data_IF_996913745781
#
_entry.id   IF_996913745781
#
_cell.length_a   1.000
_cell.length_b   1.000
_cell.length_c   1.000
_cell.angle_alpha   90.00
_cell.angle_beta   90.00
_cell.angle_gamma   90.00
#
_symmetry.space_group_name_H-M   'P 1'
#
loop_
_entity.id
_entity.type
_entity.pdbx_description
1 polymer ?
#
# COMPACT_ATOMS: atom_id res chain seq x y z
N UNK A 1 36.50 4.32 21.19
CA UNK A 1 35.65 4.84 20.76
C UNK A 1 35.35 4.50 19.27
N UNK A 2 36.64 4.03 18.03
CA UNK A 2 35.84 3.55 17.22
C UNK A 2 35.07 2.12 17.41
N UNK A 3 35.03 1.04 18.13
CA UNK A 3 33.94 0.15 18.32
C UNK A 3 32.93 0.57 18.76
N UNK A 4 32.57 1.70 20.08
CA UNK A 4 31.28 2.57 19.75
C UNK A 4 30.29 2.66 18.63
N UNK A 5 31.23 3.27 17.70
CA UNK A 5 30.90 3.97 16.10
C UNK A 5 30.56 3.08 15.58
N UNK A 6 30.97 1.75 15.31
CA UNK A 6 30.78 0.46 15.02
C UNK A 6 29.26 0.14 15.13
N UNK A 7 29.34 0.26 16.74
CA UNK A 7 27.81 -0.70 17.10
C UNK A 7 26.84 0.42 16.55
N UNK A 8 26.86 1.74 17.09
CA UNK A 8 25.86 2.63 16.41
C UNK A 8 25.59 2.84 15.20
N UNK A 9 26.55 2.55 14.34
CA UNK A 9 26.33 2.11 12.88
C UNK A 9 25.55 1.22 12.06
N UNK A 10 25.64 -0.03 13.40
CA UNK A 10 24.78 -1.24 13.07
C UNK A 10 23.65 -1.23 13.44
N UNK A 11 23.25 -0.17 14.54
CA UNK A 11 21.54 -0.41 14.62
C UNK A 11 21.09 0.75 14.34
N UNK A 12 21.96 2.30 13.55
CA UNK A 12 21.24 2.72 12.71
C UNK A 12 21.00 1.96 10.77
N UNK A 13 21.67 0.85 10.66
CA UNK A 13 21.30 -0.06 9.60
C UNK A 13 19.98 -1.10 9.98
N UNK A 14 19.74 -1.39 11.18
CA UNK A 14 18.62 -2.16 11.33
C UNK A 14 17.16 -1.41 11.60
N UNK A 15 17.31 -0.28 11.87
CA UNK A 15 16.23 1.00 11.88
C UNK A 15 15.87 1.64 10.35
N UNK A 16 16.56 1.44 9.71
CA UNK A 16 16.57 1.61 7.62
C UNK A 16 15.75 1.15 7.32
N UNK A 17 16.06 -0.67 7.57
CA UNK A 17 15.64 -1.52 7.10
C UNK A 17 13.86 -2.20 7.38
N UNK A 18 13.69 -1.55 8.36
CA UNK A 18 12.05 -2.00 9.10
C UNK A 18 11.42 -0.51 9.06
N UNK A 19 11.88 0.52 8.47
CA UNK A 19 11.02 1.07 7.32
C UNK A 19 9.87 1.18 6.72
N UNK A 20 9.21 0.38 6.91
CA UNK A 20 7.87 -0.16 6.29
C UNK A 20 6.95 1.18 5.61
N UNK A 21 7.52 1.27 4.06
CA UNK A 21 6.90 2.34 3.74
C UNK A 21 6.15 2.82 4.06
N UNK A 22 5.69 4.28 3.41
CA UNK A 22 4.56 4.48 3.37
C UNK A 22 3.78 3.91 2.62
N UNK A 23 3.28 2.67 2.95
CA UNK A 23 1.83 2.21 2.23
C UNK A 23 0.92 2.79 2.52
N UNK A 24 -0.31 1.97 1.51
CA UNK A 24 -1.80 2.45 1.63
C UNK A 24 -2.49 0.61 1.74
N UNK A 25 -3.34 0.93 2.41
CA UNK A 25 -4.53 0.03 3.26
C UNK A 25 -5.74 1.06 3.11
N UNK A 26 -6.55 0.54 1.70
CA UNK A 26 -7.86 1.19 1.37
C UNK A 26 -8.96 0.15 1.96
N UNK A 27 -9.82 0.03 2.86
CA UNK A 27 -10.76 -1.08 2.67
C UNK A 27 -12.41 -0.32 2.53
N UNK A 28 -13.02 -0.97 1.66
CA UNK A 28 -14.45 -0.46 1.63
C UNK A 28 -15.40 -1.99 1.94
N UNK A 29 -16.66 -2.14 1.83
CA UNK A 29 -18.03 -2.39 1.19
C UNK A 29 -18.53 -2.08 0.39
N UNK A 30 -19.49 -3.01 -0.50
CA UNK A 30 -20.52 -2.39 -1.54
C UNK A 30 -21.92 -3.15 -1.60
N UNK A 31 -22.68 -2.79 -1.46
CA UNK A 31 -23.76 -3.31 -1.24
C UNK A 31 -24.70 -3.22 -2.54
N UNK A 32 -25.33 -4.19 -3.17
CA UNK A 32 -25.54 -4.22 -4.44
C UNK A 32 -25.94 -6.11 -4.75
N UNK A 33 -26.70 -5.82 -5.72
CA UNK A 33 -26.61 -7.69 -6.31
C UNK A 33 -25.82 -8.02 -7.16
N UNK A 34 -25.14 -8.86 -7.28
CA UNK A 34 -24.41 -9.82 -8.46
C UNK A 34 -22.53 -8.63 -8.02
N UNK A 35 -22.64 -8.27 -6.97
CA UNK A 35 -21.16 -7.30 -6.78
C UNK A 35 -20.13 -8.06 -6.83
N UNK A 36 -20.28 -9.42 -6.41
CA UNK A 36 -19.04 -10.62 -6.29
C UNK A 36 -18.24 -10.86 -7.59
N UNK A 37 -16.82 -10.76 -7.52
CA UNK A 37 -15.59 -11.18 -8.67
C UNK A 37 -15.96 -9.73 -9.60
N UNK A 38 -16.40 -8.51 -9.00
CA UNK A 38 -16.09 -7.43 -9.77
C UNK A 38 -14.71 -6.72 -9.83
N UNK A 39 -13.69 -6.17 -10.30
CA UNK A 39 -12.83 -5.78 -10.09
C UNK A 39 -13.26 -4.12 -10.07
N UNK A 40 -12.22 -4.07 -9.23
CA UNK A 40 -12.14 -2.49 -8.80
C UNK A 40 -10.54 -2.01 -8.81
N UNK A 41 -10.61 -0.76 -9.85
CA UNK A 41 -9.52 -0.08 -9.69
C UNK A 41 -9.30 1.25 -9.29
N UNK A 42 -8.02 1.34 -8.75
CA UNK A 42 -7.59 2.65 -7.85
C UNK A 42 -6.68 3.35 -8.48
N UNK A 43 -7.22 4.36 -9.04
CA UNK A 43 -6.40 5.69 -9.52
C UNK A 43 -6.58 6.77 -9.13
N UNK A 44 -5.02 7.42 -9.47
CA UNK A 44 -4.52 8.54 -8.99
C UNK A 44 -4.48 9.60 -10.72
N UNK A 45 -5.05 10.93 -10.32
CA UNK A 45 -4.25 12.00 -10.92
C UNK A 45 -2.67 12.01 -11.02
N UNK A 46 -2.28 11.83 -12.83
CA UNK A 46 -1.15 12.23 -12.52
C UNK A 46 -0.01 13.56 -13.01
N UNK A 47 1.12 13.82 -13.38
CA UNK A 47 1.56 15.00 -14.15
C UNK A 47 0.52 15.53 -14.79
N UNK A 48 -0.09 15.83 -16.07
CA UNK A 48 -0.87 16.26 -16.85
C UNK A 48 -1.99 15.80 -16.72
N UNK A 49 -3.11 15.55 -15.18
CA UNK A 49 -4.41 15.73 -15.10
C UNK A 49 -4.50 14.08 -15.25
N UNK A 50 -3.84 13.51 -16.02
CA UNK A 50 -4.31 11.83 -16.44
C UNK A 50 -4.95 11.27 -15.40
N UNK A 51 -5.64 10.03 -14.99
CA UNK A 51 -6.12 9.04 -14.60
C UNK A 51 -5.17 7.88 -14.83
N UNK A 52 -3.99 7.47 -13.56
CA UNK A 52 -3.39 6.14 -13.78
C UNK A 52 -3.90 5.39 -12.75
N UNK A 53 -3.72 4.18 -13.24
CA UNK A 53 -4.31 2.92 -12.57
C UNK A 53 -3.09 2.73 -11.81
N UNK A 54 -3.33 2.64 -10.22
CA UNK A 54 -2.36 2.32 -9.40
C UNK A 54 -2.45 0.72 -8.35
N UNK A 55 -3.68 0.25 -8.75
CA UNK A 55 -4.00 -0.86 -8.05
C UNK A 55 -5.05 -1.23 -8.79
N UNK A 56 -5.52 -2.82 -8.38
CA UNK A 56 -6.67 -3.44 -8.86
C UNK A 56 -6.82 -4.21 -7.72
N UNK A 57 -8.61 -4.15 -7.21
CA UNK A 57 -8.70 -5.44 -5.98
C UNK A 57 -10.26 -5.83 -6.55
N UNK A 58 -10.34 -7.11 -6.22
CA UNK A 58 -11.62 -8.31 -6.66
C UNK A 58 -12.76 -8.42 -5.51
N UNK A 59 -14.11 -7.47 -5.55
CA UNK A 59 -14.84 -7.43 -4.81
C UNK A 59 -15.44 -8.94 -4.09
N UNK A 60 -15.27 -9.77 -2.92
CA UNK A 60 -14.98 -10.70 -2.00
C UNK A 60 -15.96 -10.52 -0.59
N UNK A 61 -17.07 -11.44 -0.88
CA UNK A 61 -18.30 -11.32 0.17
C UNK A 61 -18.72 -9.88 0.36
N UNK A 62 -19.03 -9.03 -0.43
CA UNK A 62 -19.53 -7.91 -0.34
C UNK A 62 -17.82 -6.65 0.11
N UNK A 63 -17.08 -7.21 0.19
CA UNK A 63 -15.89 -6.35 0.43
C UNK A 63 -14.71 -6.35 -0.28
N UNK A 64 -14.07 -5.36 -0.20
CA UNK A 64 -12.70 -5.13 -1.09
C UNK A 64 -11.46 -4.39 -0.60
N UNK A 65 -10.57 -4.07 -0.51
CA UNK A 65 -8.92 -3.74 -0.43
C UNK A 65 -8.41 -3.86 -0.59
N UNK A 66 -7.50 -2.43 -1.21
CA UNK A 66 -6.33 -2.46 -1.79
C UNK A 66 -4.80 -2.17 -1.25
N UNK A 67 -3.79 -2.94 -1.38
CA UNK A 67 -2.68 -3.00 -0.72
C UNK A 67 -1.79 -2.44 -1.49
N UNK A 68 -0.95 -1.40 -0.86
CA UNK A 68 0.90 -0.64 -1.76
C UNK A 68 1.54 -0.39 -0.96
#
# INVERSE_FOLDING_TARGET
MKQLLILLSLSMAVVACNSAGDGYVIEGSIEGENTEGTELTLRKYGENNQLITVDSAEVKEGTFMFKG
#
